data_IF_347575134635
#
_entry.id   IF_347575134635
#
_cell.length_a   1.000
_cell.length_b   1.000
_cell.length_c   1.000
_cell.angle_alpha   90.00
_cell.angle_beta   90.00
_cell.angle_gamma   90.00
#
_symmetry.space_group_name_H-M   'P 1'
#
loop_
_entity.id
_entity.type
_entity.pdbx_description
1 polymer ?
#
# COMPACT_ATOMS: atom_id res chain seq x y z
N UNK A 1 15.20 15.75 -49.08
CA UNK A 1 16.20 16.04 -47.72
C UNK A 1 15.59 16.83 -46.75
N UNK A 2 15.60 16.03 -45.79
CA UNK A 2 15.42 16.60 -44.16
C UNK A 2 14.28 17.26 -44.24
N UNK A 3 12.92 16.37 -43.74
CA UNK A 3 12.29 16.91 -42.27
C UNK A 3 12.40 16.06 -41.54
N UNK A 4 12.92 15.28 -40.86
CA UNK A 4 12.93 14.77 -39.43
C UNK A 4 11.82 14.85 -38.64
N UNK A 5 10.93 14.37 -38.44
CA UNK A 5 10.00 14.24 -37.53
C UNK A 5 9.99 13.75 -36.06
N UNK A 6 10.05 15.18 -35.23
CA UNK A 6 9.92 15.56 -33.90
C UNK A 6 8.59 15.43 -33.13
N UNK A 7 8.15 14.38 -33.45
CA UNK A 7 7.07 13.85 -32.43
C UNK A 7 8.01 13.35 -30.62
N UNK A 8 8.34 14.31 -30.22
CA UNK A 8 8.55 14.34 -28.50
C UNK A 8 7.71 14.21 -27.51
N UNK A 9 7.35 12.51 -27.25
CA UNK A 9 6.02 12.26 -26.43
C UNK A 9 5.97 12.64 -25.30
N UNK A 10 4.88 13.77 -24.78
CA UNK A 10 4.56 13.93 -23.65
C UNK A 10 4.64 13.05 -22.33
N UNK A 11 6.17 12.56 -22.01
CA UNK A 11 5.98 11.54 -20.64
C UNK A 11 5.62 12.37 -19.51
N UNK A 12 5.40 13.42 -18.91
CA UNK A 12 5.47 13.92 -17.68
C UNK A 12 4.57 13.05 -17.09
N UNK A 13 5.24 11.76 -16.60
CA UNK A 13 4.64 11.28 -15.77
C UNK A 13 4.53 11.86 -14.52
N UNK A 14 3.66 12.14 -13.76
CA UNK A 14 3.29 12.98 -11.98
C UNK A 14 3.76 11.56 -11.54
N UNK A 15 4.40 11.42 -11.14
CA UNK A 15 4.25 10.85 -9.57
C UNK A 15 3.54 11.38 -8.52
N UNK A 16 2.00 11.37 -8.31
CA UNK A 16 1.52 11.75 -7.36
C UNK A 16 2.22 11.06 -6.38
N UNK A 17 3.05 11.34 -6.06
CA UNK A 17 3.14 11.22 -4.54
C UNK A 17 2.15 11.96 -2.91
N UNK A 18 1.05 11.10 -3.29
CA UNK A 18 0.14 11.66 -2.45
C UNK A 18 0.11 11.25 -1.23
N UNK A 19 -0.11 12.18 -0.36
CA UNK A 19 0.77 11.78 1.36
C UNK A 19 0.02 10.95 1.69
N UNK A 20 0.10 10.06 2.47
CA UNK A 20 -0.23 9.52 3.37
C UNK A 20 -0.85 10.48 4.39
N UNK A 21 -2.20 10.38 3.95
CA UNK A 21 -2.46 11.46 5.09
C UNK A 21 -2.85 10.50 6.39
N UNK A 22 -1.94 10.99 7.27
CA UNK A 22 -1.96 10.27 8.75
C UNK A 22 -3.02 11.12 9.61
N UNK A 23 -4.55 10.49 9.26
CA UNK A 23 -5.58 10.12 9.80
C UNK A 23 -5.11 10.31 11.18
N UNK A 24 -5.34 11.02 11.93
CA UNK A 24 -5.33 11.08 13.82
C UNK A 24 -6.47 10.33 14.30
N UNK A 25 -6.69 9.61 13.66
CA UNK A 25 -7.84 8.56 14.69
C UNK A 25 -7.22 7.07 14.70
N UNK A 26 -7.22 6.44 15.84
CA UNK A 26 -6.42 5.64 16.24
C UNK A 26 -6.08 4.65 14.90
N UNK A 27 -4.85 5.07 14.90
CA UNK A 27 -4.24 4.13 13.86
C UNK A 27 -4.18 2.94 13.90
N UNK A 28 -4.56 2.13 12.86
CA UNK A 28 -4.72 0.58 12.48
C UNK A 28 -3.41 -0.07 12.80
N UNK A 29 -2.37 0.67 12.58
CA UNK A 29 -0.90 0.55 12.39
C UNK A 29 -0.24 1.49 13.23
N UNK A 30 1.20 1.15 14.21
CA UNK A 30 1.54 2.09 14.75
C UNK A 30 3.55 1.95 14.34
N UNK A 31 3.79 2.60 15.23
CA UNK A 31 5.68 2.88 15.19
C UNK A 31 5.77 2.31 13.97
N UNK A 32 6.94 1.11 13.90
CA UNK A 32 8.02 1.03 12.66
C UNK A 32 7.02 -0.15 11.48
N UNK A 33 5.66 -0.34 11.81
CA UNK A 33 4.85 -0.82 10.88
C UNK A 33 3.58 -0.11 10.58
N UNK A 34 4.15 1.63 10.75
CA UNK A 34 2.45 2.62 10.71
C UNK A 34 2.11 2.46 9.12
N UNK A 35 2.82 1.51 8.01
CA UNK A 35 1.60 1.78 6.97
C UNK A 35 0.91 0.53 6.69
N UNK A 36 -0.63 1.29 6.72
CA UNK A 36 -1.68 0.10 6.50
C UNK A 36 -1.38 -0.64 4.63
N UNK A 37 -1.32 -1.93 4.56
CA UNK A 37 -1.39 -2.64 3.05
C UNK A 37 -2.49 -4.39 2.93
N UNK A 38 -2.70 -4.03 2.27
CA UNK A 38 -3.69 -5.59 2.02
C UNK A 38 -2.52 -6.13 1.40
N UNK A 39 -2.43 -7.34 1.80
CA UNK A 39 -1.31 -8.33 1.14
C UNK A 39 -1.63 -9.64 1.03
N UNK A 40 -1.87 -10.88 0.20
CA UNK A 40 -2.07 -11.97 -0.19
C UNK A 40 -1.56 -12.95 0.52
N UNK A 41 0.02 -13.18 0.91
CA UNK A 41 0.15 -14.50 1.80
C UNK A 41 1.55 -13.88 2.77
N UNK A 42 1.85 -14.44 3.95
CA UNK A 42 2.64 -14.07 5.13
C UNK A 42 3.50 -15.29 5.32
N UNK A 43 4.59 -15.66 4.22
CA UNK A 43 5.18 -16.79 3.74
C UNK A 43 6.23 -17.01 4.87
N UNK A 44 6.23 -16.63 6.19
CA UNK A 44 7.05 -16.62 7.51
C UNK A 44 6.68 -16.21 8.58
N UNK A 45 5.38 -15.64 9.08
CA UNK A 45 5.22 -14.44 10.23
C UNK A 45 5.38 -12.63 9.86
N UNK A 46 6.50 -12.60 8.65
CA UNK A 46 6.69 -11.36 8.51
C UNK A 46 6.76 -10.77 7.16
N UNK A 47 6.85 -11.64 6.36
CA UNK A 47 6.60 -11.16 5.06
C UNK A 47 5.92 -11.52 4.18
N UNK A 48 5.00 -10.48 3.60
CA UNK A 48 4.53 -10.48 2.67
C UNK A 48 4.37 -9.95 1.50
N UNK A 49 3.86 -10.55 0.69
CA UNK A 49 4.16 -10.93 -1.09
C UNK A 49 2.75 -10.25 -1.40
N UNK A 50 2.75 -9.30 -2.53
CA UNK A 50 2.09 -9.18 -3.46
C UNK A 50 0.42 -7.30 -2.11
N UNK A 51 1.76 -6.91 -1.76
CA UNK A 51 1.18 -6.31 -1.17
C UNK A 51 -0.19 -4.83 -2.32
N UNK A 52 -1.01 -4.07 -1.83
CA UNK A 52 -1.58 -3.13 -2.58
C UNK A 52 -2.03 -2.19 -1.11
N UNK A 53 -2.03 -0.84 -1.74
CA UNK A 53 -3.02 0.09 -1.01
C UNK A 53 -4.15 -0.42 -0.47
N UNK A 54 -5.06 -0.50 0.61
CA UNK A 54 -6.42 -0.50 1.34
C UNK A 54 -6.86 0.57 0.27
N UNK A 55 -8.32 0.56 0.08
CA UNK A 55 -9.17 1.50 -0.48
C UNK A 55 -9.63 2.39 1.14
N UNK A 56 -9.74 2.06 2.38
CA UNK A 56 -9.71 2.84 3.31
C UNK A 56 -8.76 1.50 4.64
N UNK A 57 -9.27 2.59 5.92
CA UNK A 57 -8.33 2.21 6.72
C UNK A 57 -8.56 2.98 7.88
N UNK A 58 -9.92 3.17 8.18
CA UNK A 58 -9.95 4.25 9.41
C UNK A 58 -10.60 3.97 10.71
N UNK A 59 -10.77 2.64 10.98
CA UNK A 59 -10.53 1.59 11.98
C UNK A 59 -10.33 0.11 11.53
N UNK A 60 -9.87 -1.27 12.28
CA UNK A 60 -9.82 -1.95 12.23
C UNK A 60 -10.88 -3.09 11.34
N UNK A 61 -12.20 -2.74 11.60
CA UNK A 61 -13.28 -3.34 10.84
C UNK A 61 -12.95 -2.82 9.47
N UNK A 62 -12.96 -1.46 9.30
CA UNK A 62 -13.09 -0.53 7.87
C UNK A 62 -12.23 -1.40 7.10
N UNK A 63 -10.63 -1.22 7.88
CA UNK A 63 -9.12 -1.72 7.27
C UNK A 63 -9.38 -3.27 6.52
N UNK A 64 -9.97 -4.16 7.66
CA UNK A 64 -10.61 -5.85 7.43
C UNK A 64 -11.09 -5.67 6.13
N UNK A 65 -12.44 -5.21 6.40
CA UNK A 65 -13.22 -5.37 5.08
C UNK A 65 -12.78 -4.64 3.56
N UNK A 66 -11.96 -3.31 3.52
CA UNK A 66 -11.00 -2.96 2.31
C UNK A 66 -10.33 -3.94 2.13
N UNK A 67 -9.63 -4.61 2.84
CA UNK A 67 -8.51 -5.68 2.26
C UNK A 67 -9.53 -6.92 1.63
N UNK A 68 -10.64 -7.83 2.38
CA UNK A 68 -10.91 -8.63 2.17
C UNK A 68 -12.03 -8.50 0.94
N UNK A 69 -12.23 -7.22 0.28
CA UNK A 69 -12.84 -6.73 -0.67
C UNK A 69 -12.20 -7.16 -1.87
N UNK A 70 -10.48 -6.90 -2.09
CA UNK A 70 -9.68 -7.35 -2.38
C UNK A 70 -9.13 -8.57 -2.26
N UNK A 71 -9.86 -9.99 -1.82
CA UNK A 71 -8.83 -11.01 -1.57
C UNK A 71 -8.17 -11.08 -0.54
N UNK A 72 -7.52 -10.15 -0.13
CA UNK A 72 -5.95 -9.73 0.60
C UNK A 72 -6.86 -9.85 2.00
N UNK A 73 -5.05 -9.52 3.14
CA UNK A 73 -5.45 -9.90 3.94
C UNK A 73 -4.89 -8.71 4.67
N UNK A 74 -5.71 -7.83 5.45
CA UNK A 74 -5.01 -6.53 6.23
C UNK A 74 -3.52 -7.09 7.35
N UNK A 75 -2.47 -5.58 6.78
CA UNK A 75 -1.38 -6.15 7.33
C UNK A 75 -0.65 -4.55 7.81
N UNK A 76 0.17 -4.16 8.41
CA UNK A 76 0.63 -3.49 9.27
C UNK A 76 2.07 -3.61 8.42
N UNK A 77 2.57 -2.46 7.56
CA UNK A 77 3.83 -2.66 7.24
C UNK A 77 5.26 -1.47 7.39
N UNK A 78 6.58 -1.78 7.00
CA UNK A 78 7.88 -0.48 7.35
C UNK A 78 7.65 0.06 6.62
N UNK A 79 7.50 -0.35 4.64
CA UNK A 79 7.57 0.75 3.66
C UNK A 79 6.15 0.59 2.93
N UNK A 80 5.82 1.44 2.56
CA UNK A 80 4.71 1.47 1.62
C UNK A 80 4.69 0.96 0.02
N UNK A 81 5.82 0.07 -0.57
CA UNK A 81 5.93 -0.42 -1.61
C UNK A 81 5.39 -1.79 -1.71
N UNK A 82 4.34 -1.23 -2.97
CA UNK A 82 3.63 -2.34 -3.18
C UNK A 82 4.52 -3.27 -4.27
N UNK A 83 4.20 -4.49 -4.38
CA UNK A 83 4.80 -5.69 -4.78
C UNK A 83 6.33 -6.35 -4.55
N UNK A 84 6.65 -5.73 -3.28
CA UNK A 84 7.83 -6.25 -2.95
C UNK A 84 7.51 -7.03 -1.72
N UNK A 85 8.87 -8.02 -1.01
CA UNK A 85 8.45 -8.84 -0.36
C UNK A 85 8.85 -7.26 1.16
N UNK A 86 7.69 -6.94 1.62
CA UNK A 86 7.67 -6.14 2.56
C UNK A 86 7.87 -6.70 4.26
N UNK A 87 8.20 -5.78 4.97
CA UNK A 87 8.32 -6.39 6.24
C UNK A 87 6.90 -5.95 6.98
N UNK A 88 6.30 -7.42 6.96
CA UNK A 88 4.28 -6.28 7.58
C UNK A 88 4.05 -7.42 9.03
N UNK A 89 3.27 -6.57 9.64
CA UNK A 89 3.05 -7.43 10.90
C UNK A 89 1.42 -7.58 11.03
N UNK A 90 0.41 -8.63 11.42
CA UNK A 90 -0.57 -8.04 11.63
C UNK A 90 -1.05 -6.77 12.12
N UNK A 91 -2.05 -6.10 11.78
CA UNK A 91 -2.29 -5.14 12.29
C UNK A 91 -3.06 -5.69 14.07
N UNK A 92 -2.88 -4.53 15.08
CA UNK A 92 -4.04 -4.77 15.83
C UNK A 92 -5.27 -4.92 15.74
N UNK A 93 -6.03 -5.79 16.69
CA UNK A 93 -7.77 -5.88 16.68
C UNK A 93 -8.28 -5.99 14.86
N UNK A 94 -7.60 -6.68 14.08
CA UNK A 94 -8.00 -7.68 12.94
C UNK A 94 -8.54 -8.65 12.90
#
# INVERSE_FOLDING_TARGET
MKSFTAIVALFAGLAMATPATLDTRGSVCSGLYGNPQCCATDVLGVASLDCQNPKSANNANDFKQSCASTGKSAFCCTLPVAGQAVLCNKPVGV
#
